data_IF_521963188434
#
_entry.id   IF_521963188434
#
_cell.length_a   1.000
_cell.length_b   1.000
_cell.length_c   1.000
_cell.angle_alpha   90.00
_cell.angle_beta   90.00
_cell.angle_gamma   90.00
#
_symmetry.space_group_name_H-M   'P 1'
#
loop_
_entity.id
_entity.type
_entity.pdbx_description
1 polymer ?
#
# COMPACT_ATOMS: atom_id res chain seq x y z
N UNK A 1 -21.24 -19.29 22.42
CA UNK A 1 -21.11 -18.77 24.02
C UNK A 1 -19.85 -18.36 23.86
N UNK A 2 -19.25 -17.34 24.71
CA UNK A 2 -17.66 -16.90 24.87
C UNK A 2 -16.78 -17.72 25.46
N UNK A 3 -16.22 -18.18 25.44
CA UNK A 3 -15.23 -18.84 26.71
C UNK A 3 -15.30 -18.13 27.50
N UNK A 4 -15.21 -18.92 28.85
CA UNK A 4 -14.83 -18.35 30.28
C UNK A 4 -13.41 -18.19 30.05
N UNK A 5 -13.60 -16.16 30.89
CA UNK A 5 -12.02 -15.59 31.19
C UNK A 5 -11.24 -17.12 31.98
N UNK A 6 -10.36 -17.29 31.67
CA UNK A 6 -9.53 -18.24 32.79
C UNK A 6 -8.62 -16.84 33.92
N UNK A 7 -8.95 -17.47 35.12
CA UNK A 7 -8.36 -16.53 35.99
C UNK A 7 -7.59 -17.44 37.14
N UNK A 8 -6.08 -17.29 36.83
CA UNK A 8 -5.37 -17.80 38.09
C UNK A 8 -5.01 -17.26 39.49
N UNK A 9 -5.75 -17.65 40.12
CA UNK A 9 -5.46 -17.24 41.67
C UNK A 9 -4.01 -18.21 42.46
N UNK A 10 -3.04 -17.00 42.95
CA UNK A 10 -1.93 -17.49 43.58
C UNK A 10 -1.83 -17.08 44.76
N UNK A 11 -2.16 -17.78 45.79
CA UNK A 11 -2.35 -17.65 47.18
C UNK A 11 -2.05 -18.67 48.18
N UNK A 12 -1.46 -18.20 49.63
CA UNK A 12 -0.66 -19.67 50.09
C UNK A 12 -2.08 -20.01 51.03
N UNK A 13 -2.66 -19.20 51.70
CA UNK A 13 -4.26 -19.05 53.11
C UNK A 13 -5.25 -20.26 51.64
N UNK A 14 -5.18 -21.49 52.45
CA UNK A 14 -5.82 -22.62 52.30
C UNK A 14 -7.28 -21.95 52.38
N UNK A 15 -8.08 -21.36 53.08
CA UNK A 15 -9.74 -20.98 53.36
C UNK A 15 -9.42 -19.47 51.90
N UNK A 16 -8.35 -19.70 51.02
CA UNK A 16 -9.22 -18.42 49.94
C UNK A 16 -9.64 -19.14 48.72
N UNK A 17 -9.21 -20.48 48.43
CA UNK A 17 -9.78 -21.28 47.18
C UNK A 17 -11.28 -21.25 47.39
N UNK A 18 -11.71 -21.93 48.69
CA UNK A 18 -12.91 -22.01 48.83
C UNK A 18 -13.97 -20.69 48.71
N UNK A 19 -13.53 -20.03 49.36
CA UNK A 19 -14.20 -18.25 50.00
C UNK A 19 -14.40 -17.63 48.22
N UNK A 20 -12.96 -17.68 47.61
CA UNK A 20 -13.48 -17.54 46.07
C UNK A 20 -14.86 -18.21 45.16
N UNK A 21 -14.31 -19.03 45.24
CA UNK A 21 -15.59 -20.35 44.80
C UNK A 21 -17.15 -19.69 44.73
N UNK A 22 -17.02 -19.82 46.44
CA UNK A 22 -18.30 -19.13 47.16
C UNK A 22 -18.89 -17.48 46.22
N UNK A 23 -18.24 -16.94 46.35
CA UNK A 23 -18.11 -15.43 46.49
C UNK A 23 -18.60 -15.11 44.84
N UNK A 24 -17.96 -15.94 44.17
CA UNK A 24 -17.75 -15.83 42.56
C UNK A 24 -18.56 -16.70 41.83
N UNK A 25 -19.64 -17.65 42.88
CA UNK A 25 -20.14 -18.50 41.82
C UNK A 25 -21.37 -17.85 40.76
N UNK A 26 -22.15 -16.99 41.28
CA UNK A 26 -22.61 -16.39 39.77
C UNK A 26 -22.23 -16.39 38.58
N UNK A 27 -21.22 -15.48 38.42
CA UNK A 27 -20.23 -15.48 38.00
C UNK A 27 -19.77 -16.60 36.67
N UNK A 28 -19.30 -17.68 37.67
CA UNK A 28 -18.78 -19.11 37.50
C UNK A 28 -19.49 -19.82 36.61
N UNK A 29 -21.08 -19.85 37.03
CA UNK A 29 -22.12 -20.63 36.55
C UNK A 29 -22.91 -19.87 35.28
N UNK A 30 -23.01 -18.56 35.18
CA UNK A 30 -22.76 -17.61 33.67
C UNK A 30 -22.17 -18.19 33.11
N UNK A 31 -20.47 -18.95 33.01
CA UNK A 31 -19.94 -19.08 31.70
C UNK A 31 -18.59 -17.59 32.09
N UNK A 32 -18.93 -16.96 32.62
CA UNK A 32 -18.03 -15.39 32.85
C UNK A 32 -16.59 -16.06 32.89
N UNK A 33 -16.48 -16.40 34.05
CA UNK A 33 -15.08 -16.56 34.53
C UNK A 33 -14.81 -18.53 34.87
N UNK A 34 -13.56 -18.44 34.92
CA UNK A 34 -12.68 -20.08 35.05
C UNK A 34 -11.66 -19.80 35.98
N UNK A 35 -11.46 -19.96 37.47
CA UNK A 35 -10.65 -19.87 37.88
C UNK A 35 -9.72 -21.28 38.14
N UNK A 36 -8.24 -20.95 37.95
CA UNK A 36 -7.43 -22.19 38.32
C UNK A 36 -6.95 -21.05 39.62
N UNK A 37 -6.14 -22.43 40.55
CA UNK A 37 -5.69 -22.18 41.84
C UNK A 37 -3.84 -22.30 41.75
N UNK A 38 -2.81 -21.53 42.13
CA UNK A 38 -1.94 -22.24 42.83
C UNK A 38 -1.26 -21.78 44.15
N UNK A 39 -0.80 -22.21 44.67
CA UNK A 39 -0.29 -22.19 46.43
C UNK A 39 1.56 -21.08 46.51
N UNK A 40 2.16 -20.97 45.28
CA UNK A 40 3.25 -20.18 45.54
C UNK A 40 3.51 -20.08 44.16
N UNK A 41 4.70 -19.03 43.93
CA UNK A 41 4.82 -18.62 42.54
C UNK A 41 5.55 -19.59 41.36
N UNK A 42 6.25 -20.86 42.24
CA UNK A 42 6.68 -21.61 41.78
C UNK A 42 5.35 -22.78 40.73
N UNK A 43 4.28 -23.10 41.87
CA UNK A 43 3.25 -23.85 41.27
C UNK A 43 2.60 -22.46 39.93
N UNK A 44 2.53 -21.44 40.31
CA UNK A 44 1.67 -20.38 39.21
C UNK A 44 2.24 -20.31 37.96
N UNK A 45 3.27 -21.24 37.86
CA UNK A 45 4.57 -20.95 36.24
C UNK A 45 4.15 -22.26 35.94
N UNK A 46 4.52 -23.19 36.79
CA UNK A 46 3.95 -24.87 36.28
C UNK A 46 2.70 -24.36 35.73
N UNK A 47 1.18 -23.96 36.41
CA UNK A 47 0.27 -23.91 36.08
C UNK A 47 -0.07 -23.13 34.28
N UNK A 48 1.05 -22.05 34.50
CA UNK A 48 0.84 -21.11 33.18
C UNK A 48 1.48 -22.01 32.04
N UNK A 49 2.14 -22.95 31.76
CA UNK A 49 2.58 -23.50 31.16
C UNK A 49 2.03 -24.50 30.39
N UNK A 50 1.16 -25.40 31.52
CA UNK A 50 0.31 -26.51 31.07
C UNK A 50 -1.12 -25.72 31.02
N UNK A 51 -1.63 -25.32 31.91
CA UNK A 51 -2.81 -24.93 31.27
C UNK A 51 -3.06 -23.48 29.96
N UNK A 52 -2.61 -23.63 29.03
CA UNK A 52 -2.58 -22.72 27.90
C UNK A 52 -3.83 -21.86 28.34
N UNK A 53 -3.78 -20.59 27.88
CA UNK A 53 -4.97 -19.44 27.53
C UNK A 53 -5.72 -18.91 29.01
N UNK A 54 -4.51 -18.88 30.11
CA UNK A 54 -4.79 -17.68 31.19
C UNK A 54 -4.81 -16.43 30.60
N UNK A 55 -5.45 -15.88 31.17
CA UNK A 55 -6.00 -14.46 30.88
C UNK A 55 -5.21 -13.76 31.56
N UNK A 56 -5.65 -14.03 33.35
CA UNK A 56 -5.29 -12.77 34.11
C UNK A 56 -4.46 -13.69 35.64
N UNK A 57 -3.74 -13.40 36.10
CA UNK A 57 -3.14 -13.88 37.38
C UNK A 57 -3.60 -12.77 38.86
N UNK A 58 -3.96 -13.43 39.70
CA UNK A 58 -4.39 -12.65 40.53
C UNK A 58 -3.20 -13.27 42.08
N UNK A 59 -2.12 -12.88 42.59
CA UNK A 59 -1.11 -13.14 43.51
C UNK A 59 -1.43 -12.30 44.55
N UNK A 60 -1.18 -12.89 46.00
CA UNK A 60 -0.40 -12.71 46.92
C UNK A 60 0.92 -11.85 46.85
N UNK A 61 1.53 -11.22 47.28
CA UNK A 61 2.82 -10.54 47.58
C UNK A 61 3.38 -11.70 48.37
N UNK A 62 3.34 -12.16 49.73
CA UNK A 62 3.68 -12.39 50.39
C UNK A 62 3.21 -14.62 50.70
N UNK A 63 4.09 -15.51 49.65
CA UNK A 63 4.25 -16.49 50.26
C UNK A 63 5.51 -17.26 49.39
N UNK A 64 5.26 -18.76 50.04
CA UNK A 64 6.62 -19.66 50.07
C UNK A 64 7.08 -20.00 49.00
N UNK A 65 7.98 -20.15 48.98
CA UNK A 65 9.28 -20.72 47.67
C UNK A 65 9.26 -19.75 46.95
N UNK A 66 8.64 -19.16 45.93
CA UNK A 66 8.53 -17.87 45.41
C UNK A 66 7.09 -16.72 45.55
N UNK A 67 7.94 -15.59 45.71
CA UNK A 67 7.04 -14.21 46.09
C UNK A 67 6.04 -14.16 45.10
N UNK A 68 5.21 -13.20 45.15
CA UNK A 68 3.97 -12.26 44.06
C UNK A 68 5.20 -11.24 43.35
N UNK A 69 5.92 -11.07 43.42
CA UNK A 69 6.97 -9.73 43.27
C UNK A 69 7.86 -10.23 42.11
N UNK A 70 8.61 -11.43 42.56
CA UNK A 70 9.11 -12.43 41.51
C UNK A 70 8.22 -13.18 40.42
N UNK A 71 7.13 -13.64 40.78
CA UNK A 71 6.40 -14.19 39.98
C UNK A 71 6.18 -13.22 39.17
N UNK A 72 5.53 -11.73 39.10
CA UNK A 72 5.46 -10.79 38.41
C UNK A 72 6.19 -11.05 37.56
N UNK A 73 7.74 -10.51 37.41
CA UNK A 73 8.58 -10.27 36.93
C UNK A 73 8.85 -11.70 35.83
N UNK A 74 8.76 -13.18 36.52
CA UNK A 74 8.72 -14.13 35.13
C UNK A 74 7.15 -13.98 34.03
N UNK A 75 5.95 -13.87 34.52
CA UNK A 75 4.61 -13.84 33.89
C UNK A 75 5.05 -13.26 32.30
N UNK A 76 5.57 -12.48 32.44
CA UNK A 76 5.78 -11.54 30.79
C UNK A 76 6.75 -12.30 29.95
N UNK A 77 7.52 -13.00 30.65
CA UNK A 77 8.28 -14.35 29.90
C UNK A 77 7.74 -16.06 28.91
N UNK A 78 6.80 -15.89 30.42
CA UNK A 78 5.71 -16.84 29.74
C UNK A 78 4.50 -16.30 28.65
N UNK A 79 3.74 -15.55 28.68
CA UNK A 79 3.31 -14.57 27.83
C UNK A 79 3.36 -13.42 28.15
N UNK A 80 3.33 -12.21 27.75
CA UNK A 80 3.63 -11.29 27.49
C UNK A 80 1.95 -10.15 27.89
N UNK A 81 1.13 -11.34 27.36
CA UNK A 81 -0.64 -10.28 27.40
C UNK A 81 -1.03 -10.72 28.12
N UNK A 82 -0.43 -11.42 29.40
CA UNK A 82 -1.02 -12.05 30.85
C UNK A 82 -1.32 -10.44 31.85
N UNK A 83 -1.91 -10.25 32.34
CA UNK A 83 -2.08 -9.15 33.23
C UNK A 83 -2.59 -9.85 34.92
N UNK A 84 -1.90 -8.95 35.25
CA UNK A 84 -1.33 -9.32 36.97
C UNK A 84 -1.93 -8.56 37.80
N UNK A 85 -2.90 -9.00 38.62
CA UNK A 85 -3.67 -7.97 39.75
C UNK A 85 -2.52 -8.49 40.87
N UNK A 86 -2.15 -7.78 42.05
CA UNK A 86 -1.63 -8.16 43.11
C UNK A 86 -2.48 -7.67 44.28
N UNK A 87 -2.25 -8.94 45.00
CA UNK A 87 -3.07 -8.55 46.60
C UNK A 87 -2.16 -8.70 47.53
N UNK A 88 -2.40 -7.50 48.39
CA UNK A 88 -1.28 -7.52 49.38
C UNK A 88 -1.34 -6.87 50.52
N UNK A 89 -1.19 -7.11 51.81
CA UNK A 89 -1.27 -6.54 52.90
C UNK A 89 -1.87 -4.87 53.05
N UNK A 90 -3.11 -4.64 54.20
CA UNK A 90 -3.10 -3.33 54.39
C UNK A 90 -1.99 -2.40 54.83
N UNK A 91 -1.71 -1.58 54.50
CA UNK A 91 -0.34 -0.14 55.32
C UNK A 91 0.86 -0.48 54.32
N UNK A 92 0.68 -1.97 53.20
CA UNK A 92 2.13 -2.41 52.31
C UNK A 92 2.44 -1.55 51.61
N UNK A 93 2.71 -0.13 51.58
CA UNK A 93 2.64 0.54 50.58
C UNK A 93 3.79 0.40 49.80
N UNK A 94 5.27 -0.15 50.44
CA UNK A 94 6.12 -0.16 49.65
C UNK A 94 6.50 -1.24 48.78
N UNK A 95 5.38 -2.78 49.11
CA UNK A 95 5.68 -3.17 48.11
C UNK A 95 4.63 -3.30 47.06
N UNK A 96 3.58 -2.73 47.00
CA UNK A 96 2.42 -2.57 46.17
C UNK A 96 3.02 -1.32 45.20
N UNK A 97 3.93 -0.28 45.33
CA UNK A 97 4.53 0.77 44.85
C UNK A 97 5.97 -0.21 44.16
N UNK A 98 6.55 -1.41 44.62
CA UNK A 98 7.27 -2.39 43.69
C UNK A 98 6.90 -2.74 42.74
N UNK A 99 5.48 -3.50 43.22
CA UNK A 99 4.93 -4.62 42.07
C UNK A 99 3.95 -3.24 40.82
N UNK A 100 3.56 -2.09 41.14
CA UNK A 100 2.93 -1.32 40.23
C UNK A 100 4.26 -0.56 39.30
N UNK A 101 5.33 -0.89 39.87
CA UNK A 101 6.96 -0.51 38.72
C UNK A 101 7.12 -1.34 38.16
N UNK A 102 7.37 -2.68 38.39
CA UNK A 102 7.48 -4.01 37.88
C UNK A 102 6.30 -4.49 36.79
N UNK A 103 5.16 -3.66 36.87
CA UNK A 103 4.40 -4.05 35.85
C UNK A 103 2.75 -4.39 36.18
N UNK A 104 2.61 -4.35 37.61
CA UNK A 104 1.36 -5.20 38.45
C UNK A 104 0.53 -4.06 37.57
N UNK A 105 -0.63 -4.78 36.73
CA UNK A 105 -1.56 -3.84 35.58
C UNK A 105 -2.39 -3.15 37.29
N UNK A 106 -2.80 -3.39 38.46
CA UNK A 106 -3.72 -3.04 39.55
C UNK A 106 -3.41 -4.04 40.70
N UNK A 107 -4.16 -3.06 41.95
CA UNK A 107 -3.81 -4.03 43.02
C UNK A 107 -5.38 -3.63 43.91
N UNK A 108 -5.16 -5.05 44.79
CA UNK A 108 -6.54 -5.03 45.66
C UNK A 108 -5.74 -5.38 47.39
N UNK A 109 -6.37 -4.74 48.42
CA UNK A 109 -5.98 -5.09 49.64
C UNK A 109 -6.45 -6.09 50.86
N UNK A 110 -5.95 -6.52 51.53
CA UNK A 110 -6.43 -7.68 52.39
C UNK A 110 -7.46 -7.08 53.87
N UNK A 111 -8.26 -7.02 54.29
CA UNK A 111 -9.27 -8.36 53.95
C UNK A 111 -9.54 -7.95 52.63
N UNK A 112 -9.91 -9.15 51.79
CA UNK A 112 -10.29 -8.65 50.46
C UNK A 112 -11.74 -8.35 50.19
N UNK A 113 -12.02 -6.98 50.21
CA UNK A 113 -13.41 -7.00 49.67
C UNK A 113 -13.60 -7.53 48.14
N UNK A 114 -14.42 -8.44 48.25
CA UNK A 114 -15.10 -8.59 47.33
C UNK A 114 -15.74 -8.23 46.06
N UNK A 115 -16.02 -7.07 46.34
CA UNK A 115 -16.91 -5.84 45.29
C UNK A 115 -15.91 -5.30 44.57
N UNK A 116 -15.03 -4.88 45.11
CA UNK A 116 -13.31 -4.37 44.88
C UNK A 116 -12.83 -5.46 44.07
N UNK A 117 -12.22 -6.27 44.22
CA UNK A 117 -11.64 -7.19 43.36
C UNK A 117 -12.76 -7.63 42.18
N UNK A 118 -13.95 -7.27 42.23
CA UNK A 118 -14.99 -7.87 41.33
C UNK A 118 -14.51 -6.81 40.05
N UNK A 119 -14.49 -5.37 40.59
CA UNK A 119 -14.62 -3.88 39.84
C UNK A 119 -12.68 -4.14 39.02
N UNK A 120 -11.52 -4.22 40.00
CA UNK A 120 -10.56 -4.80 39.49
C UNK A 120 -10.53 -5.68 38.39
N UNK A 121 -10.96 -6.91 38.96
CA UNK A 121 -11.10 -8.13 37.64
C UNK A 121 -12.08 -7.67 36.32
N UNK A 122 -12.83 -7.05 36.63
CA UNK A 122 -13.46 -6.47 34.70
C UNK A 122 -13.14 -5.27 34.25
N UNK A 123 -12.19 -3.83 35.17
CA UNK A 123 -11.46 -3.76 34.54
C UNK A 123 -10.31 -3.88 33.61
N UNK A 124 -9.61 -4.80 34.45
CA UNK A 124 -8.42 -5.89 33.96
C UNK A 124 -8.78 -6.40 32.46
N UNK A 125 -9.64 -7.17 32.64
CA UNK A 125 -10.40 -7.71 31.47
C UNK A 125 -10.89 -7.14 30.52
N UNK A 126 -11.50 -5.68 30.68
CA UNK A 126 -12.16 -4.94 29.57
C UNK A 126 -10.64 -4.20 28.81
N UNK A 127 -9.56 -4.04 30.05
CA UNK A 127 -8.53 -3.43 29.35
C UNK A 127 -7.90 -4.49 28.47
N UNK A 128 -7.89 -5.86 28.51
CA UNK A 128 -6.88 -6.72 27.89
C UNK A 128 -7.89 -6.92 26.37
N UNK A 129 -9.48 -7.09 26.53
CA UNK A 129 -10.02 -7.41 25.26
C UNK A 129 -9.86 -5.90 24.62
N UNK A 130 -9.95 -4.74 24.64
CA UNK A 130 -9.51 -3.43 23.67
C UNK A 130 -8.03 -3.74 23.47
N UNK A 131 -6.77 -4.03 23.84
CA UNK A 131 -5.53 -4.53 23.53
C UNK A 131 -5.62 -5.70 22.72
N UNK A 132 -6.01 -6.64 23.23
CA UNK A 132 -6.19 -7.58 21.71
C UNK A 132 -6.63 -7.67 20.31
N UNK A 133 -7.74 -6.48 20.57
CA UNK A 133 -8.20 -6.27 19.76
C UNK A 133 -7.45 -4.99 18.67
N UNK A 134 -6.58 -4.31 19.59
CA UNK A 134 -5.67 -3.31 18.78
C UNK A 134 -4.90 -4.50 18.34
N UNK A 135 -4.16 -5.59 18.59
CA UNK A 135 -3.27 -6.49 18.04
C UNK A 135 -3.69 -6.56 16.73
N UNK A 136 -4.95 -7.30 17.05
CA UNK A 136 -5.72 -7.98 16.05
C UNK A 136 -5.96 -7.07 14.75
N UNK A 137 -6.29 -5.98 15.14
CA UNK A 137 -6.57 -4.79 14.06
C UNK A 137 -4.79 -4.31 13.29
N UNK A 138 -3.77 -4.42 14.15
CA UNK A 138 -2.81 -3.91 13.72
C UNK A 138 -1.90 -5.14 12.88
N UNK A 139 -1.59 -6.24 13.53
CA UNK A 139 -2.03 -8.02 12.61
C UNK A 139 -2.58 -7.69 11.28
N UNK A 140 -3.42 -7.11 11.08
CA UNK A 140 -4.51 -7.23 9.94
C UNK A 140 -4.21 -6.27 8.64
N UNK A 141 -3.60 -4.92 9.53
CA UNK A 141 -3.08 -4.06 8.88
C UNK A 141 -1.46 -4.12 8.07
N UNK A 142 -0.90 -4.96 8.74
CA UNK A 142 0.43 -5.32 8.57
C UNK A 142 0.25 -6.78 6.89
N UNK A 143 -0.61 -6.99 7.18
CA UNK A 143 -0.84 -8.25 6.22
C UNK A 143 -1.89 -7.59 4.98
N UNK A 144 -2.16 -6.64 4.95
CA UNK A 144 -2.66 -5.95 4.12
C UNK A 144 -1.56 -5.05 3.50
N UNK A 145 -0.65 -4.85 4.02
CA UNK A 145 0.60 -4.27 3.58
C UNK A 145 1.27 -4.87 2.54
N UNK A 146 1.76 -6.03 3.45
CA UNK A 146 2.88 -7.16 2.69
C UNK A 146 1.72 -7.19 1.52
N UNK A 147 0.42 -7.75 1.37
CA UNK A 147 -0.33 -7.60 -0.27
C UNK A 147 -0.36 -6.81 -0.95
N UNK A 148 -0.20 -5.41 -0.72
CA UNK A 148 0.17 -4.42 -1.54
C UNK A 148 1.05 -4.45 -1.85
N UNK A 149 2.27 -4.63 -0.99
CA UNK A 149 3.79 -4.63 -1.54
C UNK A 149 3.87 -5.66 -2.43
N UNK A 150 3.20 -6.86 -2.34
CA UNK A 150 3.70 -7.76 -3.32
C UNK A 150 3.11 -7.66 -4.65
N UNK A 151 2.17 -7.33 -4.55
CA UNK A 151 1.26 -5.99 -5.82
C UNK A 151 1.91 -5.23 -6.57
N UNK A 152 2.42 -4.39 -5.96
CA UNK A 152 3.69 -3.15 -6.32
C UNK A 152 4.55 -3.92 -7.30
N UNK A 153 4.96 -4.85 -6.48
CA UNK A 153 6.50 -5.41 -7.16
C UNK A 153 6.13 -6.63 -8.55
N UNK A 154 4.92 -6.77 -8.83
CA UNK A 154 4.07 -7.39 -9.85
C UNK A 154 4.32 -6.34 -10.71
N UNK A 155 3.44 -5.53 -10.51
CA UNK A 155 3.33 -4.16 -11.04
C UNK A 155 4.56 -3.69 -12.53
N UNK A 156 5.26 -3.26 -11.16
CA UNK A 156 6.73 -3.17 -11.76
C UNK A 156 7.85 -3.79 -12.58
N UNK A 157 7.00 -5.34 -12.16
CA UNK A 157 8.21 -6.15 -12.73
C UNK A 157 7.14 -6.47 -14.28
N UNK A 158 6.40 -5.71 -14.69
CA UNK A 158 5.21 -5.93 -15.91
C UNK A 158 5.29 -4.92 -16.60
N UNK A 159 6.50 -3.32 -16.19
CA UNK A 159 6.29 -2.03 -17.14
C UNK A 159 7.92 -2.72 -17.83
N UNK A 160 7.81 -2.40 -18.69
CA UNK A 160 9.22 -2.48 -19.70
C UNK A 160 10.60 -1.91 -18.61
N UNK A 161 11.40 -2.78 -18.36
CA UNK A 161 12.74 -2.48 -18.15
C UNK A 161 14.34 -2.48 -19.10
N UNK A 162 13.43 -2.90 -20.16
CA UNK A 162 14.60 -3.27 -20.98
C UNK A 162 13.90 -2.36 -22.11
N UNK A 163 14.81 -1.63 -23.15
CA UNK A 163 14.90 -0.88 -23.84
C UNK A 163 15.39 -1.36 -25.38
N UNK A 164 14.53 -1.55 -26.50
CA UNK A 164 15.23 -1.39 -27.69
C UNK A 164 16.80 -1.08 -28.12
N UNK A 165 17.67 -2.13 -27.94
CA UNK A 165 18.96 -0.80 -28.15
C UNK A 165 19.40 -1.10 -30.32
N UNK A 166 18.96 0.35 -30.59
CA UNK A 166 18.93 0.19 -32.04
C UNK A 166 19.60 1.61 -32.19
N UNK A 167 20.83 1.27 -33.35
CA UNK A 167 21.21 2.97 -33.78
C UNK A 167 20.59 3.80 -33.70
N UNK A 168 19.38 3.51 -34.52
CA UNK A 168 18.77 4.32 -35.55
C UNK A 168 17.98 5.29 -34.81
N UNK A 169 17.44 4.91 -33.04
CA UNK A 169 16.79 5.91 -32.25
C UNK A 169 17.02 5.33 -30.69
N UNK A 170 16.50 6.16 -29.53
CA UNK A 170 16.41 5.37 -28.62
C UNK A 170 15.19 6.09 -27.86
N UNK A 171 14.90 4.45 -27.00
CA UNK A 171 13.29 4.81 -26.03
C UNK A 171 13.99 4.43 -24.98
N UNK A 172 13.22 5.34 -23.62
CA UNK A 172 13.25 5.02 -22.41
C UNK A 172 12.00 5.71 -22.08
N UNK A 173 11.45 5.00 -20.72
CA UNK A 173 10.47 5.17 -20.06
C UNK A 173 10.45 4.92 -18.81
N UNK A 174 9.46 5.83 -17.56
CA UNK A 174 10.14 5.37 -16.15
C UNK A 174 8.66 6.07 -16.05
N UNK A 175 8.12 5.23 -14.47
CA UNK A 175 6.78 5.44 -14.13
C UNK A 175 6.95 5.37 -12.46
N UNK A 176 6.57 6.57 -11.63
CA UNK A 176 6.71 6.68 -10.16
C UNK A 176 5.21 6.58 -9.62
N UNK A 177 4.67 5.46 -8.95
CA UNK A 177 3.43 5.89 -8.69
C UNK A 177 2.94 6.41 -7.21
N UNK A 178 2.16 7.07 -7.27
CA UNK A 178 1.47 8.34 -6.45
C UNK A 178 1.27 6.86 -4.71
N UNK A 179 0.51 5.59 -5.36
CA UNK A 179 0.46 4.65 -4.31
C UNK A 179 1.40 3.56 -4.24
N UNK A 180 1.22 2.56 -3.29
CA UNK A 180 1.59 1.14 -3.83
C UNK A 180 1.65 0.72 -4.95
N UNK A 181 0.44 0.95 -5.55
CA UNK A 181 -0.03 0.50 -7.10
C UNK A 181 -0.56 1.37 -7.84
N UNK A 182 -0.57 1.78 -9.15
CA UNK A 182 -0.86 3.05 -9.74
C UNK A 182 -1.94 2.53 -10.49
N UNK A 183 -2.27 3.18 -11.39
CA UNK A 183 -3.54 3.50 -12.75
C UNK A 183 -2.36 3.77 -13.85
N UNK A 184 -1.37 4.32 -13.95
CA UNK A 184 -0.74 4.57 -15.03
C UNK A 184 0.09 2.94 -15.80
N UNK A 185 0.64 3.78 -16.47
CA UNK A 185 1.60 2.61 -17.60
C UNK A 185 2.10 3.22 -18.66
N UNK A 186 3.21 2.62 -19.22
CA UNK A 186 3.65 2.57 -20.46
C UNK A 186 4.14 1.27 -21.14
N UNK A 187 4.22 1.27 -21.91
CA UNK A 187 4.79 -0.23 -23.32
C UNK A 187 5.64 0.40 -24.25
N UNK A 188 6.26 -0.94 -24.46
CA UNK A 188 6.96 -0.65 -25.43
C UNK A 188 7.08 -2.18 -26.39
N UNK A 189 6.62 -2.02 -27.79
CA UNK A 189 6.75 -3.48 -28.68
C UNK A 189 7.11 -3.47 -29.83
N UNK A 190 8.07 -4.35 -30.36
CA UNK A 190 8.52 -4.55 -31.24
C UNK A 190 7.23 -5.35 -32.21
N UNK A 191 7.50 -4.79 -33.26
CA UNK A 191 6.27 -5.11 -34.70
C UNK A 191 7.15 -5.48 -35.92
N UNK A 192 6.30 -6.03 -36.66
CA UNK A 192 6.45 -6.48 -37.85
C UNK A 192 7.40 -5.09 -38.45
N UNK A 193 8.52 -6.03 -39.49
CA UNK A 193 9.02 -5.54 -40.58
C UNK A 193 9.94 -3.84 -39.87
N UNK A 194 10.18 -4.37 -38.58
CA UNK A 194 11.13 -3.45 -37.79
C UNK A 194 10.58 -2.14 -37.25
N UNK A 195 9.29 -2.36 -37.00
CA UNK A 195 8.84 -0.99 -36.21
C UNK A 195 8.70 -0.90 -35.02
N UNK A 196 8.29 -0.16 -34.26
CA UNK A 196 8.00 0.11 -32.91
C UNK A 196 6.60 0.39 -32.03
N UNK A 197 5.91 -0.08 -31.40
CA UNK A 197 4.82 0.19 -30.98
C UNK A 197 5.09 0.66 -29.53
N UNK A 198 4.88 2.20 -29.92
CA UNK A 198 5.20 3.26 -27.94
C UNK A 198 3.67 3.39 -27.80
N UNK A 199 2.95 2.78 -26.39
CA UNK A 199 2.17 3.22 -25.32
C UNK A 199 1.96 3.60 -24.51
N UNK A 200 1.26 4.90 -23.60
CA UNK A 200 1.47 5.46 -22.50
C UNK A 200 -0.14 5.85 -22.17
N UNK A 201 -0.84 5.90 -20.91
CA UNK A 201 -2.06 5.48 -20.03
C UNK A 201 -2.23 5.49 -19.14
N UNK A 202 -2.80 6.06 -18.75
CA UNK A 202 -3.76 6.22 -17.62
C UNK A 202 -5.10 6.02 -17.04
N UNK A 203 -5.38 4.71 -16.09
CA UNK A 203 -6.76 4.71 -15.52
C UNK A 203 -7.50 5.58 -14.62
N UNK A 204 -8.50 6.02 -14.75
CA UNK A 204 -9.25 6.59 -13.94
C UNK A 204 -9.41 5.70 -12.50
N UNK A 205 -9.19 6.75 -11.39
CA UNK A 205 -9.68 6.11 -10.34
C UNK A 205 -7.71 5.94 -9.98
N UNK A 206 -7.93 5.51 -8.18
CA UNK A 206 -6.15 5.36 -7.72
C UNK A 206 -6.49 3.80 -7.47
N UNK A 207 -5.58 3.28 -7.24
CA UNK A 207 -5.20 1.83 -6.11
C UNK A 207 -5.69 0.53 -7.06
N UNK A 208 -5.60 -0.01 -6.09
CA UNK A 208 -5.59 -1.91 -6.58
C UNK A 208 -7.18 -1.83 -8.13
N UNK A 209 -8.34 -1.50 -8.14
CA UNK A 209 -8.96 -1.39 -8.91
C UNK A 209 -8.36 -0.77 -10.41
N UNK A 210 -7.74 0.65 -10.31
CA UNK A 210 -7.10 1.23 -11.58
C UNK A 210 -6.21 0.42 -11.77
N UNK A 211 -5.08 -0.62 -10.82
CA UNK A 211 -4.10 -1.30 -11.01
C UNK A 211 -4.34 -2.37 -11.94
N UNK A 212 -5.47 -3.09 -11.64
CA UNK A 212 -5.93 -4.04 -12.22
C UNK A 212 -6.72 -3.99 -13.80
N UNK A 213 -7.07 -3.22 -13.92
CA UNK A 213 -8.03 -2.56 -15.11
C UNK A 213 -6.70 -2.15 -16.31
N UNK A 214 -5.43 -1.67 -15.77
CA UNK A 214 -4.39 -0.99 -16.04
C UNK A 214 -3.95 -2.64 -16.81
N UNK A 215 -3.54 -3.37 -16.21
CA UNK A 215 -2.97 -4.61 -16.56
C UNK A 215 -3.66 -5.57 -17.78
N UNK A 216 -5.16 -4.75 -17.38
CA UNK A 216 -5.96 -5.86 -18.76
C UNK A 216 -5.78 -4.98 -19.90
N UNK A 217 -6.06 -3.59 -20.00
CA UNK A 217 -5.70 -3.10 -21.23
C UNK A 217 -4.38 -2.65 -21.83
N UNK A 218 -3.13 -3.11 -21.05
CA UNK A 218 -1.52 -3.41 -21.12
C UNK A 218 -1.79 -4.53 -22.10
N UNK A 219 -2.19 -5.61 -21.39
CA UNK A 219 -2.59 -6.72 -22.15
C UNK A 219 -2.87 -7.21 -23.47
N UNK A 220 -3.97 -6.60 -23.67
CA UNK A 220 -5.26 -6.54 -24.91
C UNK A 220 -4.20 -5.50 -25.73
N UNK A 221 -4.03 -4.46 -25.55
CA UNK A 221 -3.20 -3.72 -26.32
C UNK A 221 -1.95 -3.95 -26.91
N UNK A 222 -1.31 -4.71 -26.40
CA UNK A 222 -0.06 -5.61 -27.02
C UNK A 222 -0.45 -6.67 -27.81
N UNK A 223 -1.34 -7.14 -27.35
CA UNK A 223 -1.20 -8.31 -28.10
C UNK A 223 -2.64 -8.01 -29.21
N UNK A 224 -3.65 -7.03 -28.94
CA UNK A 224 -3.59 -6.46 -30.26
C UNK A 224 -2.82 -5.82 -31.56
N UNK A 225 -1.79 -5.22 -30.95
CA UNK A 225 -0.56 -4.27 -31.97
C UNK A 225 -0.13 -5.70 -32.67
N UNK A 226 -0.09 -6.44 -32.29
CA UNK A 226 0.49 -8.00 -33.02
C UNK A 226 0.15 -8.19 -34.29
N UNK A 227 -1.48 -8.14 -34.28
CA UNK A 227 -1.85 -8.22 -35.63
C UNK A 227 -2.37 -7.24 -36.91
N UNK A 228 -1.88 -5.76 -35.79
CA UNK A 228 -2.61 -4.54 -36.27
C UNK A 228 -1.82 -3.71 -36.54
N UNK A 229 -1.38 -2.69 -37.56
CA UNK A 229 -0.16 -1.97 -37.23
C UNK A 229 -1.09 -0.47 -37.69
N UNK A 230 -2.24 -0.66 -37.59
CA UNK A 230 -2.99 1.11 -37.74
C UNK A 230 -3.08 1.20 -36.42
N UNK A 231 -2.77 2.54 -35.67
CA UNK A 231 -2.85 2.43 -34.34
C UNK A 231 -4.60 3.21 -33.93
N UNK A 232 -5.45 3.80 -34.80
CA UNK A 232 -6.85 3.73 -35.20
C UNK A 232 -7.77 2.67 -34.33
N UNK A 233 -7.11 1.45 -35.49
CA UNK A 233 -7.76 0.33 -35.71
C UNK A 233 -7.33 -0.41 -34.20
N UNK A 234 -6.24 -0.58 -34.08
CA UNK A 234 -5.63 -0.98 -32.33
C UNK A 234 -6.67 -0.34 -31.27
N UNK A 235 -6.74 1.04 -31.06
CA UNK A 235 -7.41 1.37 -30.17
C UNK A 235 -8.52 1.11 -30.33
N UNK A 236 -9.76 1.25 -31.49
CA UNK A 236 -10.71 0.48 -31.49
C UNK A 236 -11.04 -0.93 -31.02
N UNK A 237 -10.55 -1.72 -31.40
CA UNK A 237 -10.50 -2.93 -30.64
C UNK A 237 -10.23 -3.51 -29.63
N UNK A 238 -9.12 -2.72 -28.71
CA UNK A 238 -8.97 -2.74 -27.56
C UNK A 238 -10.11 -2.44 -26.51
N UNK A 239 -10.53 -0.89 -27.16
CA UNK A 239 -11.91 -0.36 -26.29
C UNK A 239 -13.20 -1.44 -26.48
N UNK A 240 -13.10 -2.14 -27.37
CA UNK A 240 -14.58 -2.73 -27.25
C UNK A 240 -14.17 -3.84 -26.68
N UNK A 241 -13.29 -4.57 -26.49
CA UNK A 241 -12.34 -5.73 -25.60
C UNK A 241 -12.61 -5.15 -23.80
N UNK A 242 -11.97 -4.31 -23.69
CA UNK A 242 -12.10 -3.37 -22.32
C UNK A 242 -13.54 -3.33 -21.88
N UNK A 243 -14.96 -2.60 -23.02
CA UNK A 243 -15.96 -2.65 -22.59
C UNK A 243 -16.92 -4.01 -22.11
N UNK A 244 -16.28 -4.74 -22.93
CA UNK A 244 -17.31 -6.46 -22.41
C UNK A 244 -17.30 -6.76 -21.14
N UNK A 245 -16.26 -6.43 -20.39
CA UNK A 245 -16.30 -6.68 -19.35
C UNK A 245 -16.37 -5.57 -18.42
N UNK A 246 -16.89 -4.33 -18.18
CA UNK A 246 -16.34 -3.13 -17.24
C UNK A 246 -17.18 -2.75 -16.65
N UNK A 247 -17.86 -3.79 -15.59
CA UNK A 247 -18.91 -3.41 -14.83
C UNK A 247 -18.20 -2.26 -13.68
N UNK A 248 -17.42 -2.40 -13.48
CA UNK A 248 -16.44 -0.55 -12.70
C UNK A 248 -16.53 0.69 -13.18
N UNK A 249 -16.95 0.58 -14.45
CA UNK A 249 -17.27 1.70 -15.34
C UNK A 249 -16.11 2.31 -15.26
N UNK A 250 -14.89 1.67 -14.97
CA UNK A 250 -13.35 2.34 -15.21
C UNK A 250 -13.42 2.95 -16.81
N UNK A 251 -12.21 3.77 -16.90
CA UNK A 251 -11.90 4.06 -18.27
C UNK A 251 -10.10 4.47 -18.10
N UNK A 252 -9.77 4.03 -19.50
CA UNK A 252 -8.47 4.63 -19.81
C UNK A 252 -8.06 5.52 -20.66
N UNK A 253 -7.39 6.64 -20.25
CA UNK A 253 -6.91 7.49 -21.55
C UNK A 253 -5.90 6.97 -21.83
N UNK A 254 -5.30 6.92 -23.57
CA UNK A 254 -4.46 5.93 -23.87
C UNK A 254 -3.77 6.73 -25.22
N UNK A 255 -2.62 6.76 -25.19
CA UNK A 255 -1.89 7.62 -26.45
C UNK A 255 -1.03 6.14 -27.26
N UNK A 256 -1.15 5.52 -28.19
CA UNK A 256 -0.60 4.89 -28.68
C UNK A 256 0.12 4.95 -30.12
N UNK A 257 1.16 4.56 -30.54
CA UNK A 257 2.02 5.47 -31.73
C UNK A 257 2.71 4.07 -31.86
N UNK A 258 2.51 3.79 -33.91
CA UNK A 258 3.65 3.33 -34.40
C UNK A 258 4.87 4.38 -35.14
N UNK A 259 6.00 3.77 -34.58
CA UNK A 259 7.04 4.23 -35.48
C UNK A 259 8.05 3.15 -36.19
N UNK A 260 8.25 3.98 -37.33
CA UNK A 260 9.08 3.42 -38.50
C UNK A 260 10.81 3.76 -38.70
N UNK A 261 11.66 3.07 -37.73
CA UNK A 261 13.15 3.69 -37.50
C UNK A 261 13.59 3.92 -38.80
N UNK A 262 13.15 3.03 -39.84
CA UNK A 262 13.59 2.78 -41.63
C UNK A 262 13.55 4.42 -41.93
N UNK A 263 12.01 5.17 -41.81
CA UNK A 263 11.40 6.37 -42.63
C UNK A 263 11.68 7.37 -41.85
N UNK A 264 11.62 7.23 -39.99
CA UNK A 264 10.88 8.08 -39.44
C UNK A 264 9.65 8.33 -39.44
N UNK A 265 8.83 7.96 -40.10
CA UNK A 265 7.47 8.01 -39.62
C UNK A 265 7.12 7.38 -38.41
N UNK A 266 6.05 8.37 -37.83
CA UNK A 266 5.56 7.82 -36.83
C UNK A 266 3.74 8.58 -36.29
N UNK A 267 3.25 7.54 -36.49
CA UNK A 267 1.79 7.39 -36.59
C UNK A 267 0.92 7.14 -35.48
N UNK A 268 -0.17 7.71 -34.54
CA UNK A 268 -0.43 7.92 -33.42
C UNK A 268 -2.14 7.81 -33.53
N UNK A 269 -2.60 7.46 -32.53
CA UNK A 269 -3.98 7.68 -32.04
C UNK A 269 -3.78 7.81 -30.66
N UNK A 270 -4.62 8.68 -30.17
CA UNK A 270 -5.10 8.81 -28.61
C UNK A 270 -6.53 8.82 -28.20
N UNK A 271 -6.82 7.86 -27.75
CA UNK A 271 -8.37 7.88 -26.69
C UNK A 271 -8.32 8.75 -25.50
N UNK A 272 -8.69 9.69 -25.55
CA UNK A 272 -8.49 11.06 -24.76
C UNK A 272 -7.45 11.03 -24.34
N UNK A 273 -5.81 10.90 -24.29
CA UNK A 273 -5.00 11.09 -23.52
C UNK A 273 -4.40 12.86 -24.05
N UNK A 274 -3.31 13.00 -22.72
CA UNK A 274 -2.60 14.45 -23.34
C UNK A 274 -2.15 13.99 -24.68
N UNK A 275 -1.27 15.87 -25.16
CA UNK A 275 -0.76 15.72 -26.60
C UNK A 275 0.47 15.45 -26.21
N UNK A 276 1.32 14.46 -27.06
CA UNK A 276 2.91 14.74 -26.74
C UNK A 276 3.47 15.98 -26.99
N UNK A 277 4.61 15.77 -26.70
CA UNK A 277 5.51 17.38 -26.72
C UNK A 277 7.17 16.86 -28.33
N UNK A 278 6.76 17.66 -29.38
CA UNK A 278 7.97 17.33 -30.06
C UNK A 278 8.59 18.33 -30.14
N UNK A 279 10.08 17.91 -29.63
CA UNK A 279 11.16 18.62 -29.63
C UNK A 279 11.83 18.52 -30.97
N UNK A 280 11.89 19.75 -31.46
CA UNK A 280 12.60 19.28 -33.06
C UNK A 280 14.09 19.63 -32.63
N UNK A 281 15.50 19.17 -33.78
CA UNK A 281 16.38 19.19 -33.42
C UNK A 281 16.88 20.85 -33.77
N UNK A 282 16.13 21.32 -33.95
CA UNK A 282 16.51 23.37 -33.73
C UNK A 282 16.11 23.78 -32.38
N UNK A 283 15.52 22.66 -31.66
CA UNK A 283 15.43 23.43 -30.43
C UNK A 283 13.52 23.89 -30.24
N UNK A 284 12.87 23.97 -31.47
CA UNK A 284 11.47 24.34 -31.34
C UNK A 284 10.92 22.80 -30.57
N UNK A 285 10.01 23.78 -29.42
CA UNK A 285 8.94 22.76 -28.96
C UNK A 285 7.83 22.95 -29.11
N UNK A 286 7.02 22.01 -29.74
CA UNK A 286 5.77 22.35 -29.80
C UNK A 286 4.95 21.29 -29.36
N UNK A 287 3.64 21.24 -28.94
CA UNK A 287 2.30 19.83 -28.81
C UNK A 287 1.85 19.08 -30.49
N UNK A 288 2.13 18.07 -29.86
CA UNK A 288 1.73 17.25 -31.38
C UNK A 288 -0.50 17.07 -31.46
N UNK A 289 -0.82 17.40 -32.81
CA UNK A 289 -2.29 17.71 -32.19
C UNK A 289 -2.98 16.17 -31.70
N UNK A 290 -3.67 16.67 -31.15
CA UNK A 290 -4.70 15.47 -30.81
C UNK A 290 -5.36 15.15 -31.22
N UNK A 291 -5.91 13.42 -31.69
CA UNK A 291 -6.74 12.75 -32.10
C UNK A 291 -8.02 13.14 -31.40
N UNK A 292 -9.09 14.03 -32.09
CA UNK A 292 -10.20 13.67 -31.42
C UNK A 292 -10.88 12.49 -30.53
N UNK A 293 -10.19 11.60 -30.33
CA UNK A 293 -11.24 9.99 -29.80
C UNK A 293 -11.00 10.44 -28.13
N UNK A 294 -11.94 9.49 -27.27
CA UNK A 294 -12.51 9.77 -26.25
C UNK A 294 -11.71 8.70 -25.35
N UNK A 295 -11.72 8.52 -24.27
CA UNK A 295 -11.26 7.37 -22.79
C UNK A 295 -11.50 6.52 -23.65
N UNK A 296 -10.96 5.06 -23.67
CA UNK A 296 -11.40 3.84 -24.03
C UNK A 296 -12.26 3.29 -23.05
N UNK A 297 -12.83 2.09 -22.79
CA UNK A 297 -13.95 1.38 -22.07
C UNK A 297 -15.06 2.06 -21.97
N UNK A 298 -15.55 3.48 -22.37
CA UNK A 298 -16.48 4.20 -22.21
C UNK A 298 -17.73 4.35 -22.70
N UNK A 299 -17.61 3.15 -24.36
CA UNK A 299 -18.87 2.84 -24.77
C UNK A 299 -18.14 2.07 -25.63
N UNK A 300 -19.15 1.46 -26.44
CA UNK A 300 -18.70 0.29 -27.48
C UNK A 300 -19.03 1.13 -28.66
N UNK A 301 -17.57 0.47 -29.59
CA UNK A 301 -17.83 0.56 -31.09
C UNK A 301 -17.34 2.24 -31.44
N UNK A 302 -16.29 2.63 -30.53
CA UNK A 302 -15.89 3.88 -30.90
C UNK A 302 -14.21 3.85 -32.13
N UNK A 303 -14.82 4.87 -32.96
CA UNK A 303 -13.65 4.71 -34.19
C UNK A 303 -12.35 6.20 -33.75
N UNK A 304 -11.24 5.70 -33.71
CA UNK A 304 -10.26 6.53 -33.58
C UNK A 304 -9.51 6.74 -34.64
N UNK A 305 -9.58 7.94 -34.41
CA UNK A 305 -8.69 8.74 -36.34
C UNK A 305 -7.27 8.76 -35.44
N UNK A 306 -6.16 8.74 -36.31
CA UNK A 306 -4.80 8.94 -36.35
C UNK A 306 -4.10 10.25 -37.24
N UNK A 307 -3.15 10.43 -36.52
CA UNK A 307 -2.66 11.15 -37.10
C UNK A 307 -0.84 10.94 -37.62
N UNK A 308 -0.25 11.44 -38.37
CA UNK A 308 0.90 11.12 -39.48
C UNK A 308 1.99 11.70 -39.45
N UNK A 309 3.24 11.66 -38.94
CA UNK A 309 4.36 12.93 -38.80
C UNK A 309 5.67 12.09 -39.29
N UNK A 310 6.67 12.87 -39.87
CA UNK A 310 7.53 12.58 -40.07
C UNK A 310 8.63 13.33 -38.88
N UNK A 311 9.57 12.56 -38.18
CA UNK A 311 10.42 12.69 -37.10
C UNK A 311 11.94 13.02 -37.87
N UNK A 312 12.31 14.09 -38.12
CA UNK A 312 13.59 14.20 -38.51
C UNK A 312 15.08 13.70 -37.71
N UNK A 313 15.72 13.33 -38.17
CA UNK A 313 16.98 12.88 -36.89
C UNK A 313 17.40 14.31 -36.46
N UNK A 314 17.72 13.82 -34.80
CA UNK A 314 17.14 14.64 -33.79
C UNK A 314 16.02 15.09 -33.01
N UNK A 315 15.48 15.25 -33.39
CA UNK A 315 13.57 14.96 -32.91
C UNK A 315 13.66 13.80 -31.75
N UNK A 316 12.99 14.65 -31.12
CA UNK A 316 12.17 13.79 -29.50
C UNK A 316 11.20 13.78 -29.59
N UNK A 317 9.95 12.92 -29.34
CA UNK A 317 9.05 13.04 -28.66
C UNK A 317 9.00 12.35 -27.60
N UNK A 318 8.25 13.34 -26.39
CA UNK A 318 8.13 12.89 -25.17
C UNK A 318 6.54 13.01 -25.06
N UNK A 319 5.90 11.77 -24.57
CA UNK A 319 4.52 11.28 -24.02
C UNK A 319 4.90 10.99 -22.57
N UNK A 320 3.49 12.30 -22.20
CA UNK A 320 3.40 11.78 -20.35
C UNK A 320 1.83 11.23 -19.94
N UNK A 321 1.96 11.26 -18.99
CA UNK A 321 0.84 11.39 -18.60
C UNK A 321 0.21 12.83 -16.97
N UNK A 322 -1.46 12.71 -17.03
CA UNK A 322 -1.80 13.61 -16.33
C UNK A 322 -0.29 14.18 -14.95
N UNK A 323 -0.93 13.29 -14.33
CA UNK A 323 0.49 13.63 -13.54
C UNK A 323 1.56 14.28 -13.77
N UNK A 324 2.40 14.16 -14.31
CA UNK A 324 3.44 15.60 -14.93
C UNK A 324 2.49 16.93 -14.56
N UNK A 325 1.86 16.86 -15.59
CA UNK A 325 1.11 18.42 -15.54
C UNK A 325 0.43 18.86 -14.27
N UNK A 326 -0.45 18.13 -13.98
CA UNK A 326 -1.18 18.03 -12.66
C UNK A 326 0.10 18.34 -10.88
N UNK A 327 0.74 17.88 -11.37
CA UNK A 327 1.88 18.21 -10.11
C UNK A 327 1.84 19.18 -9.21
N UNK A 328 1.60 18.96 -7.97
CA UNK A 328 1.57 20.62 -7.16
C UNK A 328 2.71 20.65 -6.32
N UNK A 329 3.00 21.96 -6.38
CA UNK A 329 3.81 22.31 -5.00
C UNK A 329 3.25 22.73 -4.05
N UNK A 330 3.85 22.98 -2.91
CA UNK A 330 3.12 23.19 -1.62
C UNK A 330 2.36 24.67 -1.58
N UNK A 331 1.70 25.33 -2.31
CA UNK A 331 1.28 26.45 -2.91
C UNK A 331 -0.06 26.02 -3.20
N UNK A 332 -0.49 24.87 -3.91
CA UNK A 332 -1.11 24.50 -4.50
C UNK A 332 -1.53 24.49 -5.93
N UNK A 333 -0.48 25.56 -6.54
CA UNK A 333 -0.05 25.15 -7.92
C UNK A 333 0.41 23.98 -8.85
N UNK A 334 -0.36 23.97 -10.01
CA UNK A 334 0.06 22.80 -10.77
C UNK A 334 1.27 22.95 -11.69
N UNK A 335 1.93 22.33 -12.37
CA UNK A 335 3.10 22.41 -13.07
C UNK A 335 2.89 22.63 -14.54
N UNK A 336 2.29 21.95 -14.74
CA UNK A 336 0.87 22.43 -16.41
C UNK A 336 1.94 22.48 -17.27
N UNK A 337 0.90 22.50 -18.62
CA UNK A 337 2.16 22.15 -19.88
C UNK A 337 3.08 23.17 -20.44
N UNK A 338 2.90 24.10 -19.58
CA UNK A 338 3.90 25.55 -19.83
C UNK A 338 5.31 25.16 -19.12
N UNK A 339 5.08 24.59 -18.30
CA UNK A 339 6.10 24.23 -17.53
C UNK A 339 7.00 23.19 -17.97
N UNK A 340 6.43 21.85 -17.88
CA UNK A 340 7.11 21.33 -19.30
C UNK A 340 7.69 21.92 -20.42
N UNK A 341 6.88 22.25 -21.15
CA UNK A 341 7.49 22.84 -22.30
C UNK A 341 8.89 23.88 -21.93
N UNK A 342 8.90 24.60 -20.89
CA UNK A 342 9.87 25.23 -20.60
C UNK A 342 11.30 24.65 -20.23
N UNK A 343 11.28 23.44 -19.68
CA UNK A 343 12.07 22.19 -19.53
C UNK A 343 12.95 22.33 -20.63
N UNK A 344 12.57 22.06 -21.94
CA UNK A 344 13.01 21.95 -23.29
C UNK A 344 13.40 23.42 -24.29
N UNK A 345 12.36 23.97 -23.59
CA UNK A 345 12.73 25.66 -24.30
C UNK A 345 13.96 26.25 -24.19
N UNK A 346 15.21 26.01 -25.03
CA UNK A 346 16.38 26.41 -25.24
C UNK A 346 17.79 25.48 -24.59
N UNK A 347 17.08 24.29 -24.60
CA UNK A 347 18.37 22.64 -24.14
C UNK A 347 18.61 22.57 -25.52
N UNK A 348 20.14 22.37 -25.64
CA UNK A 348 21.31 21.82 -26.66
C UNK A 348 20.79 21.07 -27.40
N UNK A 349 20.58 20.78 -28.68
CA UNK A 349 20.39 19.80 -29.98
C UNK A 349 20.74 18.28 -29.71
N UNK A 350 20.44 17.61 -28.86
CA UNK A 350 20.76 16.29 -28.64
C UNK A 350 20.61 15.74 -27.15
N UNK A 351 19.36 15.77 -26.93
CA UNK A 351 18.62 14.89 -25.52
C UNK A 351 18.30 13.73 -25.79
N UNK A 352 19.24 12.39 -25.39
CA UNK A 352 18.70 11.36 -25.68
C UNK A 352 17.72 10.90 -24.87
N UNK A 353 17.02 10.00 -24.95
CA UNK A 353 15.86 9.46 -25.25
C UNK A 353 15.48 9.08 -22.98
N UNK A 354 16.70 8.61 -22.53
CA UNK A 354 16.72 8.64 -21.11
C UNK A 354 16.80 10.37 -20.53
N UNK A 355 17.95 10.91 -20.74
CA UNK A 355 18.01 12.67 -20.17
C UNK A 355 17.24 13.32 -20.25
N UNK A 356 16.04 13.28 -21.49
CA UNK A 356 14.52 13.85 -21.59
C UNK A 356 13.79 13.29 -20.80
N UNK A 357 13.16 11.95 -19.94
CA UNK A 357 12.72 11.59 -19.06
C UNK A 357 13.43 11.86 -17.84
N UNK A 358 14.14 11.57 -17.45
CA UNK A 358 15.30 11.99 -16.38
C UNK A 358 14.60 13.45 -15.38
N UNK A 359 15.18 14.29 -16.83
CA UNK A 359 14.71 15.85 -16.90
C UNK A 359 13.70 16.19 -16.57
N UNK A 360 12.67 15.27 -17.00
CA UNK A 360 11.24 15.63 -16.89
C UNK A 360 10.67 15.18 -15.10
N UNK A 361 11.36 13.95 -14.42
CA UNK A 361 11.26 13.92 -13.25
C UNK A 361 12.06 14.85 -12.62
N UNK A 362 13.08 15.11 -12.51
CA UNK A 362 14.21 15.94 -11.65
C UNK A 362 12.88 17.27 -12.02
N UNK A 363 12.40 18.13 -12.77
CA UNK A 363 11.69 19.35 -12.75
C UNK A 363 10.56 19.18 -11.85
N UNK A 364 10.12 17.99 -12.14
CA UNK A 364 8.49 17.87 -11.45
C UNK A 364 9.08 17.71 -10.30
N UNK A 365 9.55 16.62 -9.74
CA UNK A 365 10.34 17.34 -8.35
C UNK A 365 10.69 18.13 -7.37
N UNK A 366 11.82 18.85 -8.26
CA UNK A 366 11.86 20.62 -8.01
C UNK A 366 10.98 20.67 -7.63
N UNK A 367 9.54 20.82 -8.76
CA UNK A 367 8.60 21.88 -8.45
C UNK A 367 7.88 21.83 -7.42
N UNK A 368 7.49 20.28 -7.29
CA UNK A 368 6.56 19.98 -5.94
C UNK A 368 7.36 20.30 -4.49
N UNK A 369 8.55 20.18 -4.27
CA UNK A 369 9.43 20.19 -3.20
C UNK A 369 8.96 19.40 -2.41
N UNK A 370 8.39 19.93 -0.90
CA UNK A 370 7.58 18.68 -0.27
C UNK A 370 6.37 18.34 -0.06
N UNK A 371 5.73 18.53 -1.34
CA UNK A 371 4.30 18.30 -1.73
C UNK A 371 4.18 16.93 -1.58
N UNK A 372 3.34 16.26 -1.32
CA UNK A 372 3.09 15.18 -1.44
C UNK A 372 2.74 14.90 -2.94
N UNK A 373 2.87 13.57 -3.93
CA UNK A 373 2.45 13.18 -5.19
C UNK A 373 1.08 13.17 -4.98
N UNK A 374 0.08 13.90 -5.74
CA UNK A 374 -1.44 13.49 -6.10
C UNK A 374 -1.41 12.40 -7.19
N UNK A 375 -0.96 12.10 -7.75
CA UNK A 375 -1.01 11.70 -8.84
C UNK A 375 0.20 10.03 -9.65
N UNK A 376 0.09 9.14 -10.07
CA UNK A 376 1.27 8.79 -10.64
C UNK A 376 1.75 9.66 -11.89
N UNK A 377 3.06 9.34 -11.76
CA UNK A 377 3.89 10.90 -12.35
C UNK A 377 4.49 9.79 -13.67
N UNK A 378 4.09 9.28 -14.78
CA UNK A 378 4.37 8.55 -15.90
C UNK A 378 4.69 9.33 -17.36
N UNK A 379 6.16 8.83 -17.64
CA UNK A 379 6.54 9.48 -19.22
C UNK A 379 7.25 8.60 -20.31
N UNK A 380 7.32 8.87 -21.37
CA UNK A 380 7.90 7.79 -22.10
C UNK A 380 8.55 8.81 -23.26
N UNK A 381 9.93 8.46 -23.39
CA UNK A 381 10.36 9.37 -24.69
C UNK A 381 11.15 8.28 -26.09
N UNK A 382 10.69 9.41 -27.03
CA UNK A 382 11.55 8.96 -28.39
C UNK A 382 12.44 9.71 -28.69
N UNK A 383 13.67 9.63 -28.93
CA UNK A 383 14.83 9.68 -29.72
C UNK A 383 15.15 9.12 -30.86
N UNK A 384 15.14 10.21 -32.02
CA UNK A 384 15.78 9.66 -33.68
C UNK A 384 17.34 9.88 -33.51
N UNK A 385 17.64 9.14 -33.65
CA UNK A 385 19.58 9.23 -34.02
C UNK A 385 19.99 9.74 -35.56
N UNK A 386 19.21 8.78 -36.10
CA UNK A 386 19.76 8.74 -38.19
C UNK A 386 18.40 8.74 -38.62
#
# INVERSE_FOLDING_TARGET
MNKPYKILVVDDEPDLEPLMLQRMRRHIRAGRYSFVFARNGLEALDRLNEEGNIDMVLSDINMPQMDGLTLLEQIPKVDPNIRSVIISAYGDMKNIRTAMNRGAFDFVTKPVDFKDLQITIERTLAHMMEWREALSYRDKLVSIQNELEVASRIQQSILPSEFPDDLRYQVYGNMEPARDVGGDFFDIMLLDEGQIGLAIADVSDKGVPAALFMMSCRTLLKGVAIGLTDPGAVLGEVNDLLHEDNETMLFVTVLYAVYNPATGEFTYASGGHDAPLLIRSDGTVSLLPLTDGIALGVAPELEYKQHKIELSPGDTVVLYTDGVTEAQNTDGSAFQVDGLHQIFAGSSSYLKAREGTDLVFEKVREFMGEASQFDDITCLTLHRDT
#
